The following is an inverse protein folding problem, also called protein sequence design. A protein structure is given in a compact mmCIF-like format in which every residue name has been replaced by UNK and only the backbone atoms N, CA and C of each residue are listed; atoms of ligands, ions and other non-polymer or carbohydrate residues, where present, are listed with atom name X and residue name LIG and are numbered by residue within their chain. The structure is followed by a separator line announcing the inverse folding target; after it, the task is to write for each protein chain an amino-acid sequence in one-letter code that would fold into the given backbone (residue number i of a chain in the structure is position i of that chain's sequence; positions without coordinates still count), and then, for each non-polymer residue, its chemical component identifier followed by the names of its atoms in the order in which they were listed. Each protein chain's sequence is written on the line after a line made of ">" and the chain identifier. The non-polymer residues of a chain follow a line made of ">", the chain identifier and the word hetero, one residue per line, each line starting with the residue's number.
data_IF_450379985031
#
_entry.id   IF_450379985031
#
_cell.length_a   1.000
_cell.length_b   1.000
_cell.length_c   1.000
_cell.angle_alpha   90.00
_cell.angle_beta   90.00
_cell.angle_gamma   90.00
#
_symmetry.space_group_name_H-M   'P 1'
#
loop_
_entity.id
_entity.type
_entity.pdbx_description
1 polymer ?
#
# COMPACT_ATOMS: atom_id res chain seq x y z
N UNK A 1 -3.20 -12.60 -0.40
CA UNK A 1 -2.92 -13.47 0.49
C UNK A 1 -3.61 -14.87 -0.06
N UNK A 2 -2.41 -15.90 0.74
CA UNK A 2 -2.92 -17.25 0.40
C UNK A 2 -4.05 -18.13 1.39
N UNK A 3 -4.50 -18.58 0.71
CA UNK A 3 -5.18 -20.03 2.05
C UNK A 3 -4.62 -21.19 1.19
N UNK A 4 -4.86 -22.46 1.43
CA UNK A 4 -4.50 -23.95 1.12
C UNK A 4 -5.71 -24.74 1.15
N UNK A 5 -6.07 -25.74 0.78
CA UNK A 5 -7.36 -26.63 0.86
C UNK A 5 -7.07 -27.66 1.82
N UNK A 6 -5.35 -27.86 2.15
CA UNK A 6 -5.62 -28.24 3.66
C UNK A 6 -6.16 -28.10 4.76
N UNK A 7 -6.41 -26.60 4.93
CA UNK A 7 -7.31 -25.80 6.32
C UNK A 7 -8.64 -26.12 6.99
N UNK A 8 -8.86 -26.18 7.15
CA UNK A 8 -10.51 -26.08 7.79
C UNK A 8 -11.26 -25.21 7.46
N UNK A 9 -12.35 -25.93 7.15
CA UNK A 9 -13.07 -24.89 6.40
C UNK A 9 -13.75 -23.11 7.06
N UNK A 10 -13.59 -23.79 8.72
CA UNK A 10 -13.82 -22.34 9.49
C UNK A 10 -12.77 -21.13 9.78
N UNK A 11 -11.42 -21.44 9.02
CA UNK A 11 -10.05 -21.11 9.23
C UNK A 11 -9.63 -20.64 8.49
N UNK A 12 -10.04 -20.93 6.65
CA UNK A 12 -10.17 -20.21 5.64
C UNK A 12 -11.22 -19.07 5.57
N UNK A 13 -12.73 -19.77 6.56
CA UNK A 13 -13.42 -18.17 6.13
C UNK A 13 -13.08 -17.08 7.09
N UNK A 14 -12.48 -17.43 8.69
CA UNK A 14 -11.88 -16.50 9.21
C UNK A 14 -10.30 -15.02 8.53
N UNK A 15 -9.65 -16.23 7.83
CA UNK A 15 -8.67 -15.37 7.16
C UNK A 15 -8.88 -14.88 6.03
N UNK A 16 -10.04 -15.43 5.58
CA UNK A 16 -11.25 -14.42 3.81
C UNK A 16 -11.48 -13.43 4.45
N UNK A 17 -12.16 -13.34 5.89
CA UNK A 17 -12.86 -12.60 6.42
C UNK A 17 -12.08 -11.04 6.80
N UNK A 18 -10.49 -11.38 7.44
CA UNK A 18 -10.07 -10.56 7.59
C UNK A 18 -9.27 -10.19 6.57
N UNK A 19 -9.34 -10.48 5.37
CA UNK A 19 -8.36 -10.28 4.51
C UNK A 19 -9.50 -9.34 3.78
N UNK A 20 -10.68 -9.54 3.38
CA UNK A 20 -11.83 -8.82 3.12
C UNK A 20 -12.20 -7.48 3.37
N UNK A 21 -11.77 -7.49 5.02
CA UNK A 21 -12.48 -6.70 5.86
C UNK A 21 -11.05 -5.25 6.17
N UNK A 22 -9.74 -5.87 5.94
CA UNK A 22 -8.41 -5.35 6.29
C UNK A 22 -8.55 -3.92 4.98
N UNK A 23 -8.14 -2.94 6.18
CA UNK A 23 -8.10 -1.50 5.61
C UNK A 23 -7.45 -0.74 6.93
N UNK A 24 -6.41 0.08 6.59
CA UNK A 24 -5.66 0.93 6.98
C UNK A 24 -5.57 1.94 6.07
N UNK A 25 -6.34 2.76 7.46
CA UNK A 25 -6.21 4.42 6.70
C UNK A 25 -5.03 5.71 7.11
N UNK A 26 -4.33 5.65 5.57
CA UNK A 26 -2.87 6.62 5.92
C UNK A 26 -2.90 7.64 4.63
N UNK A 27 -2.91 8.77 5.24
CA UNK A 27 -2.81 9.65 4.48
C UNK A 27 -4.42 10.53 3.61
N UNK A 28 -5.49 9.98 4.31
CA UNK A 28 -6.68 9.62 4.06
C UNK A 28 -6.50 9.45 2.45
N UNK A 29 -6.11 8.52 2.72
CA UNK A 29 -6.33 6.98 1.97
C UNK A 29 -6.43 5.94 2.61
N UNK A 30 -7.85 4.63 1.97
CA UNK A 30 -7.74 3.78 2.32
C UNK A 30 -6.74 2.19 1.64
N UNK A 31 -5.98 1.86 2.69
CA UNK A 31 -5.10 0.99 2.42
C UNK A 31 -5.70 -0.85 2.46
N UNK A 32 -6.13 -0.96 1.32
CA UNK A 32 -6.89 -2.51 1.71
C UNK A 32 -5.57 -3.65 0.59
N UNK A 33 -6.25 -4.57 1.05
CA UNK A 33 -5.83 -5.86 -0.06
C UNK A 33 -7.24 -6.49 -1.38
N UNK A 34 -5.87 -6.60 -1.99
CA UNK A 34 -7.03 -7.08 -3.47
C UNK A 34 -7.43 -8.02 -3.97
N UNK A 35 -6.93 -9.39 -3.16
CA UNK A 35 -7.36 -10.91 -3.57
C UNK A 35 -6.97 -12.07 -2.54
N UNK A 36 -7.57 -13.25 -3.18
CA UNK A 36 -7.48 -14.17 -1.90
C UNK A 36 -6.54 -15.54 -3.33
N UNK A 37 -6.25 -15.67 -2.73
CA UNK A 37 -4.95 -17.27 -3.87
C UNK A 37 -5.25 -18.60 -2.80
N UNK A 38 -6.02 -19.54 -3.89
CA UNK A 38 -6.46 -20.75 -3.40
C UNK A 38 -5.52 -21.72 -3.81
N UNK A 39 -4.81 -22.28 -3.10
CA UNK A 39 -3.66 -23.15 -3.17
C UNK A 39 -4.45 -24.41 -3.24
N UNK A 40 -4.15 -25.35 -4.17
CA UNK A 40 -4.08 -26.37 -4.08
C UNK A 40 -2.94 -27.55 -3.69
N UNK A 41 -2.56 -27.17 -2.01
CA UNK A 41 -1.56 -28.07 -1.65
C UNK A 41 -2.10 -29.60 -1.28
N UNK A 42 -3.51 -30.13 -1.35
CA UNK A 42 -3.50 -31.49 -1.15
C UNK A 42 -4.04 -32.61 -2.00
N UNK A 43 -3.93 -31.65 -3.14
CA UNK A 43 -4.30 -32.25 -4.85
C UNK A 43 -5.08 -33.42 -4.95
N UNK A 44 -6.60 -32.81 -4.24
CA UNK A 44 -7.61 -33.37 -4.35
C UNK A 44 -8.47 -32.64 -4.50
N UNK A 45 -9.66 -33.06 -5.72
CA UNK A 45 -10.94 -32.38 -6.41
C UNK A 45 -11.64 -31.61 -5.38
N UNK A 46 -11.87 -32.57 -4.41
CA UNK A 46 -13.22 -32.41 -3.42
C UNK A 46 -12.76 -31.08 -2.34
N UNK A 47 -11.39 -31.43 -1.51
CA UNK A 47 -11.06 -30.66 -1.09
C UNK A 47 -10.77 -28.94 -1.83
N UNK A 48 -10.02 -28.82 -2.99
CA UNK A 48 -9.43 -27.60 -3.47
C UNK A 48 -11.20 -27.11 -4.00
N UNK A 49 -12.10 -27.60 -4.40
CA UNK A 49 -13.48 -27.25 -4.45
C UNK A 49 -14.12 -26.38 -3.43
N UNK A 50 -14.01 -27.23 -2.48
CA UNK A 50 -14.93 -27.08 -1.37
C UNK A 50 -13.97 -25.53 -0.44
N UNK A 51 -12.86 -25.57 -0.74
CA UNK A 51 -11.66 -24.35 -0.35
C UNK A 51 -12.11 -22.71 -1.59
N UNK A 52 -12.39 -23.35 -2.46
CA UNK A 52 -12.86 -22.32 -3.00
C UNK A 52 -14.08 -21.75 -2.78
N UNK A 53 -15.26 -22.88 -2.64
CA UNK A 53 -16.42 -22.21 -2.62
C UNK A 53 -16.37 -21.34 -0.87
N UNK A 54 -15.59 -21.96 -0.34
CA UNK A 54 -15.79 -21.06 1.30
C UNK A 54 -15.11 -19.89 1.33
N UNK A 55 -14.09 -19.88 -0.16
CA UNK A 55 -14.07 -18.22 -0.23
C UNK A 55 -14.87 -17.31 -0.69
N UNK A 56 -15.11 -17.80 -1.79
CA UNK A 56 -16.32 -17.33 -2.43
C UNK A 56 -17.41 -16.93 -1.61
N UNK A 57 -17.99 -17.86 -0.81
CA UNK A 57 -19.32 -17.51 0.40
C UNK A 57 -18.27 -16.32 1.42
N UNK A 58 -17.69 -16.10 1.73
CA UNK A 58 -17.20 -15.25 2.96
C UNK A 58 -16.26 -14.30 2.16
N UNK A 59 -16.26 -13.89 0.92
CA UNK A 59 -15.47 -12.68 0.35
C UNK A 59 -15.75 -12.14 -1.09
N UNK A 60 -16.05 -11.26 -1.80
CA UNK A 60 -16.13 -10.43 -3.49
C UNK A 60 -15.08 -10.35 -3.66
N UNK A 61 -13.71 -10.27 -2.96
CA UNK A 61 -12.73 -10.69 -3.48
C UNK A 61 -12.06 -11.20 -4.52
N UNK A 62 -11.39 -10.57 -5.97
CA UNK A 62 -11.11 -11.68 -6.95
C UNK A 62 -10.02 -12.61 -6.22
N UNK A 63 -10.17 -13.58 -6.92
CA UNK A 63 -9.62 -15.23 -6.95
C UNK A 63 -8.18 -15.52 -7.58
N UNK A 64 -7.42 -16.20 -6.78
CA UNK A 64 -6.16 -16.75 -7.85
C UNK A 64 -6.53 -18.34 -7.76
N UNK A 65 -6.36 -19.11 -8.52
CA UNK A 65 -6.12 -20.08 -8.60
C UNK A 65 -5.11 -21.02 -8.78
N UNK A 66 -4.35 -21.48 -7.75
CA UNK A 66 -3.23 -22.12 -7.77
C UNK A 66 -2.99 -23.46 -7.94
N UNK A 67 -2.68 -24.22 -8.61
CA UNK A 67 -2.51 -25.57 -9.00
C UNK A 67 -1.72 -25.79 -10.74
N UNK A 68 -0.81 -26.86 -10.92
CA UNK A 68 -0.49 -27.20 -11.87
C UNK A 68 -0.59 -28.00 -12.80
N UNK A 69 -2.08 -29.05 -11.98
CA UNK A 69 -2.97 -29.84 -12.61
C UNK A 69 -3.58 -29.62 -13.19
N UNK A 70 -4.23 -28.97 -14.45
CA UNK A 70 -5.54 -28.88 -14.82
C UNK A 70 -6.64 -29.35 -14.76
N UNK A 71 -6.78 -30.89 -14.46
CA UNK A 71 -7.90 -31.22 -13.70
C UNK A 71 -8.69 -30.61 -12.64
N UNK A 72 -7.74 -30.01 -11.78
CA UNK A 72 -8.04 -29.58 -10.39
C UNK A 72 -8.30 -27.84 -10.55
N UNK A 73 -7.40 -27.49 -12.05
CA UNK A 73 -8.02 -26.03 -12.38
C UNK A 73 -9.53 -26.04 -12.90
N UNK A 74 -10.01 -26.71 -13.20
CA UNK A 74 -11.24 -26.98 -14.40
C UNK A 74 -12.45 -27.19 -12.98
N UNK A 75 -12.14 -27.93 -12.15
CA UNK A 75 -13.12 -28.07 -10.77
C UNK A 75 -13.13 -26.53 -10.33
N UNK A 76 -12.23 -26.10 -9.87
CA UNK A 76 -12.76 -25.17 -9.27
C UNK A 76 -13.11 -23.79 -10.58
N UNK A 77 -12.45 -23.25 -11.97
CA UNK A 77 -13.44 -22.86 -12.82
C UNK A 77 -14.67 -23.11 -13.09
N UNK A 78 -15.58 -24.58 -13.30
CA UNK A 78 -16.49 -24.63 -13.62
C UNK A 78 -17.71 -24.14 -11.71
N UNK A 79 -16.56 -24.25 -10.65
CA UNK A 79 -17.40 -23.00 -9.41
C UNK A 79 -17.00 -21.87 -9.39
N UNK A 80 -16.45 -21.37 -10.34
CA UNK A 80 -15.66 -19.78 -9.32
C UNK A 80 -15.75 -18.92 -11.29
N UNK A 81 -15.68 -19.38 -12.07
CA UNK A 81 -15.86 -18.70 -13.46
C UNK A 81 -16.33 -17.32 -13.74
N UNK A 82 -17.44 -17.42 -12.85
CA UNK A 82 -18.58 -15.92 -13.19
C UNK A 82 -17.71 -14.67 -12.23
N UNK A 83 -16.73 -15.15 -11.27
CA UNK A 83 -15.41 -14.09 -10.83
C UNK A 83 -14.22 -14.11 -11.73
N UNK A 84 -14.15 -14.90 -12.44
CA UNK A 84 -12.74 -14.93 -13.40
C UNK A 84 -11.39 -14.67 -12.96
N UNK A 85 -11.41 -15.66 -12.23
CA UNK A 85 -10.42 -15.85 -11.48
C UNK A 85 -8.71 -15.69 -12.68
N UNK A 86 -8.05 -15.61 -11.85
CA UNK A 86 -6.32 -15.81 -12.44
C UNK A 86 -6.28 -17.00 -12.17
N UNK A 87 -5.93 -17.77 -13.39
CA UNK A 87 -5.51 -19.42 -13.18
C UNK A 87 -3.33 -19.61 -13.63
N UNK A 88 -3.26 -19.94 -11.83
CA UNK A 88 -1.93 -19.94 -11.74
C UNK A 88 -1.59 -22.39 -12.20
N UNK A 89 -0.77 -21.84 -12.83
CA UNK A 89 -0.54 -21.20 -13.69
C UNK A 89 0.03 -22.17 -15.23
N UNK A 90 0.09 -21.65 -16.35
CA UNK A 90 0.85 -22.29 -17.57
C UNK A 90 2.25 -22.39 -17.41
N UNK A 91 2.72 -23.88 -17.70
CA UNK A 91 4.29 -23.78 -17.42
C UNK A 91 4.43 -24.75 -18.85
N UNK A 92 5.26 -24.84 -19.31
CA UNK A 92 5.86 -25.70 -20.71
C UNK A 92 5.17 -26.99 -20.93
N UNK A 93 5.02 -27.89 -19.54
CA UNK A 93 4.63 -29.20 -19.38
C UNK A 93 3.26 -29.38 -19.35
N UNK A 94 2.57 -28.22 -19.19
CA UNK A 94 0.80 -27.85 -19.51
C UNK A 94 0.07 -26.74 -20.00
N UNK A 95 1.61 -26.01 -20.56
CA UNK A 95 0.46 -24.98 -21.25
C UNK A 95 -0.72 -25.05 -22.20
N UNK A 96 -0.95 -26.33 -23.10
CA UNK A 96 -1.89 -26.88 -23.89
C UNK A 96 -3.47 -26.77 -23.00
N UNK A 97 -3.52 -27.45 -22.29
CA UNK A 97 -4.32 -27.73 -21.70
C UNK A 97 -4.76 -26.48 -20.70
N UNK A 98 -3.97 -25.66 -20.16
CA UNK A 98 -4.56 -24.72 -19.07
C UNK A 98 -4.84 -23.59 -20.19
N UNK A 99 -4.18 -23.61 -21.36
CA UNK A 99 -4.47 -22.32 -22.29
C UNK A 99 -6.49 -22.72 -22.88
N UNK A 100 -6.69 -24.36 -22.66
CA UNK A 100 -8.14 -24.49 -23.07
C UNK A 100 -8.93 -24.70 -22.42
N UNK A 101 -8.08 -24.02 -21.01
CA UNK A 101 -9.35 -24.00 -20.02
C UNK A 101 -9.20 -22.41 -19.97
N UNK A 102 -8.56 -22.08 -19.77
CA UNK A 102 -8.49 -19.95 -19.99
C UNK A 102 -9.32 -19.38 -21.13
N UNK A 103 -9.37 -20.01 -22.33
CA UNK A 103 -10.15 -20.05 -23.47
C UNK A 103 -11.27 -20.33 -22.72
N UNK A 104 -11.87 -21.46 -22.74
CA UNK A 104 -13.66 -22.02 -21.99
C UNK A 104 -13.84 -21.50 -20.95
N UNK A 105 -13.22 -20.84 -20.21
CA UNK A 105 -13.69 -19.83 -18.63
C UNK A 105 -13.35 -18.66 -19.14
N UNK A 106 -12.76 -18.37 -20.14
CA UNK A 106 -12.15 -16.57 -20.27
C UNK A 106 -12.02 -16.01 -19.23
N UNK A 107 -10.87 -16.78 -18.83
CA UNK A 107 -10.04 -16.13 -17.28
C UNK A 107 -8.47 -16.23 -17.66
N UNK A 108 -8.04 -15.10 -17.00
CA UNK A 108 -6.66 -14.65 -17.26
C UNK A 108 -5.82 -15.86 -16.97
N UNK A 109 -4.50 -15.93 -16.94
CA UNK A 109 -3.98 -16.90 -16.62
C UNK A 109 -2.24 -16.31 -16.90
N UNK A 110 -1.42 -17.09 -15.34
CA UNK A 110 -0.16 -16.93 -15.49
C UNK A 110 0.91 -17.72 -16.02
N UNK A 111 1.78 -17.69 -17.05
CA UNK A 111 3.04 -18.09 -17.58
C UNK A 111 4.26 -17.55 -16.84
N UNK A 112 4.58 -19.22 -16.48
CA UNK A 112 5.34 -19.30 -14.93
C UNK A 112 6.84 -20.43 -15.81
N UNK A 113 7.42 -19.54 -15.83
CA UNK A 113 9.09 -20.31 -16.17
C UNK A 113 10.13 -20.01 -15.11
N UNK A 114 10.12 -20.23 -13.73
CA UNK A 114 11.39 -19.60 -12.84
C UNK A 114 12.71 -19.77 -13.07
N UNK A 115 13.20 -18.89 -13.28
CA UNK A 115 14.75 -18.71 -13.44
C UNK A 115 14.99 -18.90 -14.69
N UNK A 116 14.02 -19.15 -16.16
CA UNK A 116 14.56 -18.93 -17.08
C UNK A 116 13.66 -17.70 -17.86
N UNK A 117 14.15 -16.55 -17.98
CA UNK A 117 12.93 -15.38 -19.05
C UNK A 117 13.14 -16.19 -20.11
N UNK A 118 13.56 -17.12 -21.11
CA UNK A 118 13.58 -17.14 -22.65
C UNK A 118 12.20 -18.26 -22.22
N UNK A 119 12.55 -19.27 -21.80
CA UNK A 119 11.76 -20.44 -21.47
C UNK A 119 10.05 -19.61 -21.46
N UNK A 120 9.96 -18.06 -20.31
CA UNK A 120 8.76 -17.59 -19.97
C UNK A 120 8.25 -17.29 -21.66
N UNK A 121 8.95 -16.24 -21.93
CA UNK A 121 8.56 -15.90 -23.34
C UNK A 121 8.16 -17.03 -24.67
N UNK A 122 8.80 -17.62 -24.07
CA UNK A 122 8.13 -18.87 -25.42
C UNK A 122 7.00 -19.32 -25.01
N UNK A 123 6.75 -19.48 -23.73
CA UNK A 123 5.25 -19.82 -22.74
C UNK A 123 4.41 -18.49 -23.53
N UNK A 124 4.78 -17.45 -23.44
CA UNK A 124 3.56 -16.56 -23.49
C UNK A 124 3.48 -16.29 -25.02
N UNK A 125 4.39 -16.64 -26.36
CA UNK A 125 4.17 -16.89 -27.50
C UNK A 125 3.19 -17.75 -27.67
N UNK A 126 3.35 -18.81 -27.44
CA UNK A 126 1.92 -19.99 -27.42
C UNK A 126 1.17 -19.64 -26.71
N UNK A 127 0.83 -19.15 -25.48
CA UNK A 127 -0.24 -18.70 -25.26
C UNK A 127 -1.19 -17.38 -26.41
N UNK A 128 -0.08 -16.44 -26.40
CA UNK A 128 -0.94 -15.83 -27.86
C UNK A 128 -1.17 -16.29 -29.13
N UNK A 129 -0.73 -17.42 -29.42
CA UNK A 129 -0.69 -17.99 -30.50
C UNK A 129 -2.36 -18.74 -30.63
N UNK A 130 -2.56 -18.84 -29.53
CA UNK A 130 -3.72 -19.87 -28.83
C UNK A 130 -4.82 -18.70 -29.03
N UNK A 131 -4.71 -17.21 -28.76
CA UNK A 131 -5.49 -16.15 -28.85
C UNK A 131 -5.54 -15.44 -27.27
N UNK A 132 -4.83 -16.26 -26.59
CA UNK A 132 -4.71 -15.92 -25.58
C UNK A 132 -4.27 -13.92 -24.92
N UNK A 133 -5.27 -13.36 -24.73
CA UNK A 133 -4.29 -11.96 -24.21
C UNK A 133 -4.11 -11.47 -22.96
N UNK A 134 -5.05 -11.87 -21.69
CA UNK A 134 -5.13 -11.95 -20.42
C UNK A 134 -3.87 -12.88 -19.66
N UNK A 135 -2.57 -12.04 -19.89
CA UNK A 135 -1.50 -12.92 -19.49
C UNK A 135 -0.73 -11.94 -18.44
N UNK A 136 -0.03 -13.06 -17.27
CA UNK A 136 0.40 -12.56 -16.20
C UNK A 136 1.81 -13.34 -16.26
N UNK A 137 3.35 -12.71 -16.23
CA UNK A 137 4.17 -12.83 -15.91
C UNK A 137 4.74 -13.57 -14.72
N UNK A 138 5.34 -15.05 -14.27
CA UNK A 138 5.93 -15.27 -13.46
C UNK A 138 7.55 -16.02 -13.76
N UNK A 139 8.38 -15.66 -13.17
CA UNK A 139 9.55 -15.66 -13.79
C UNK A 139 10.27 -16.19 -12.36
N UNK A 140 9.57 -17.02 -10.86
CA UNK A 140 9.78 -17.35 -10.18
C UNK A 140 10.35 -16.60 -9.13
N UNK A 141 9.95 -17.08 -7.80
CA UNK A 141 10.40 -16.11 -6.40
C UNK A 141 11.51 -17.09 -5.99
N UNK A 142 12.90 -16.32 -5.59
CA UNK A 142 13.73 -17.15 -4.87
C UNK A 142 14.09 -15.86 -3.27
N UNK A 143 13.92 -16.70 -2.34
CA UNK A 143 13.71 -16.30 -1.00
C UNK A 143 15.48 -15.38 -0.15
N UNK A 144 16.46 -16.41 -0.73
CA UNK A 144 17.18 -16.59 0.11
C UNK A 144 18.18 -17.24 -1.32
N UNK A 145 19.86 -16.77 -1.06
CA UNK A 145 21.11 -17.35 -1.73
C UNK A 145 21.44 -16.39 -3.56
N UNK A 146 22.47 -16.78 -4.01
CA UNK A 146 22.58 -16.23 -5.37
C UNK A 146 21.30 -16.08 -6.70
N UNK A 147 19.91 -16.81 -6.00
CA UNK A 147 19.06 -16.75 -6.77
C UNK A 147 17.97 -15.34 -6.46
N UNK A 148 18.18 -14.93 -5.12
CA UNK A 148 17.99 -13.86 -4.86
C UNK A 148 18.27 -12.62 -5.80
N UNK A 149 19.27 -12.63 -6.05
CA UNK A 149 20.23 -11.34 -7.01
C UNK A 149 19.52 -11.72 -8.28
N UNK A 150 19.13 -13.33 -8.90
CA UNK A 150 19.01 -13.90 -10.14
C UNK A 150 17.56 -12.73 -10.39
N UNK A 151 16.75 -13.30 -9.35
CA UNK A 151 15.40 -13.09 -9.35
C UNK A 151 15.07 -11.29 -9.55
N UNK A 152 16.04 -10.89 -9.14
CA UNK A 152 15.71 -9.13 -8.77
C UNK A 152 16.57 -8.57 -10.73
N UNK A 153 17.60 -9.53 -11.35
CA UNK A 153 17.83 -8.90 -12.43
C UNK A 153 17.11 -9.89 -13.42
N UNK A 154 16.47 -10.74 -13.47
CA UNK A 154 15.34 -11.45 -14.38
C UNK A 154 13.60 -10.29 -14.40
N UNK A 155 13.52 -9.89 -13.27
CA UNK A 155 12.46 -8.68 -13.19
C UNK A 155 12.91 -7.16 -14.10
N UNK A 156 13.87 -7.12 -13.47
CA UNK A 156 14.44 -5.73 -14.63
C UNK A 156 14.79 -6.19 -16.08
N UNK A 157 14.92 -7.15 -16.45
CA UNK A 157 15.09 -7.66 -17.69
C UNK A 157 14.06 -7.58 -18.00
N UNK A 158 13.22 -8.16 -17.85
CA UNK A 158 11.45 -8.69 -18.48
C UNK A 158 10.88 -7.35 -18.19
N UNK A 159 10.94 -6.14 -17.27
CA UNK A 159 10.55 -4.67 -17.67
C UNK A 159 11.47 -3.97 -19.42
N UNK A 160 12.53 -4.19 -18.76
CA UNK A 160 13.43 -3.54 -20.15
C UNK A 160 12.89 -4.16 -21.68
N UNK A 161 13.12 -5.54 -21.73
CA UNK A 161 12.49 -5.93 -22.89
C UNK A 161 11.44 -5.44 -23.10
N UNK A 162 10.37 -5.18 -22.30
CA UNK A 162 9.17 -4.74 -22.50
C UNK A 162 9.00 -3.10 -23.29
N UNK A 163 9.80 -2.27 -22.61
CA UNK A 163 9.77 -0.68 -22.53
C UNK A 163 10.81 -0.59 -23.85
N UNK A 164 11.60 -1.11 -23.82
CA UNK A 164 13.26 -0.42 -24.14
C UNK A 164 13.14 -1.16 -25.50
N UNK A 165 13.10 -2.30 -25.22
CA UNK A 165 13.05 -3.14 -26.42
C UNK A 165 11.84 -4.12 -27.19
N UNK A 166 10.84 -3.79 -26.72
CA UNK A 166 9.63 -3.59 -27.38
C UNK A 166 9.51 -4.66 -27.70
N UNK A 167 9.36 -6.07 -27.02
CA UNK A 167 9.86 -7.30 -26.70
C UNK A 167 7.70 -7.57 -26.23
N UNK A 168 7.33 -7.99 -27.13
CA UNK A 168 6.10 -7.86 -26.58
C UNK A 168 5.28 -9.20 -25.95
N UNK A 169 6.01 -10.17 -25.71
CA UNK A 169 5.64 -11.26 -25.07
C UNK A 169 6.45 -11.02 -23.29
N UNK A 170 7.25 -9.94 -23.45
CA UNK A 170 7.33 -9.16 -22.08
C UNK A 170 6.49 -8.37 -21.44
N UNK A 171 5.58 -7.68 -22.42
CA UNK A 171 4.69 -6.53 -22.10
C UNK A 171 3.50 -6.96 -21.04
N UNK A 172 3.78 -7.98 -20.25
CA UNK A 172 2.50 -8.57 -19.40
C UNK A 172 3.09 -7.94 -18.10
N UNK A 173 1.53 -7.64 -17.27
CA UNK A 173 1.78 -7.45 -15.59
C UNK A 173 2.74 -8.62 -15.16
N UNK A 174 4.03 -8.44 -14.33
CA UNK A 174 4.59 -9.41 -12.98
C UNK A 174 3.87 -9.86 -12.36
N UNK A 175 3.87 -11.36 -12.14
CA UNK A 175 3.08 -11.63 -10.67
C UNK A 175 4.60 -11.89 -9.50
N UNK A 176 4.59 -11.84 -8.26
CA UNK A 176 5.50 -12.08 -7.26
C UNK A 176 5.31 -12.73 -6.48
N UNK A 177 5.49 -13.73 -5.66
CA UNK A 177 5.21 -14.74 -4.84
C UNK A 177 5.61 -14.88 -3.79
N UNK A 178 6.01 -13.97 -2.49
CA UNK A 178 6.48 -13.67 -1.60
C UNK A 178 6.65 -14.71 -0.67
N UNK A 179 5.37 -15.54 -0.60
CA UNK A 179 5.31 -16.66 -0.01
C UNK A 179 5.92 -17.61 0.26
N UNK A 180 6.72 -17.65 -0.60
CA UNK A 180 8.06 -18.88 -0.14
C UNK A 180 9.27 -18.92 0.50
N UNK A 181 8.88 -17.44 1.19
CA UNK A 181 9.83 -17.20 2.26
C UNK A 181 9.31 -18.02 3.39
N UNK A 182 8.34 -18.57 3.37
CA UNK A 182 7.99 -19.70 4.69
C UNK A 182 8.39 -20.66 4.04
N UNK A 183 9.12 -21.15 3.21
CA UNK A 183 9.58 -22.62 3.07
C UNK A 183 11.04 -22.68 3.49
N UNK A 184 11.61 -21.17 3.23
CA UNK A 184 13.04 -21.37 4.15
C UNK A 184 13.22 -20.74 5.70
N UNK A 185 11.99 -19.98 5.91
CA UNK A 185 12.63 -19.63 7.68
C UNK A 185 10.87 -19.97 7.96
N UNK A 186 10.62 -20.39 8.88
CA UNK A 186 9.72 -21.06 10.01
C UNK A 186 9.30 -20.48 11.51
N UNK A 187 10.18 -19.78 11.70
CA UNK A 187 9.77 -18.79 12.94
C UNK A 187 8.86 -18.11 12.19
N UNK A 188 7.82 -17.75 13.35
CA UNK A 188 6.78 -16.89 12.47
C UNK A 188 7.29 -15.20 12.79
N UNK A 189 7.78 -14.84 13.13
CA UNK A 189 8.80 -13.03 13.32
C UNK A 189 9.40 -13.26 12.06
N UNK A 190 10.47 -13.95 11.95
CA UNK A 190 11.33 -14.26 10.87
C UNK A 190 11.03 -14.69 9.84
N UNK A 191 10.13 -15.38 9.51
CA UNK A 191 9.42 -15.85 8.19
C UNK A 191 8.30 -14.55 8.22
N UNK A 192 7.67 -13.57 8.94
CA UNK A 192 6.86 -12.70 8.44
C UNK A 192 8.09 -11.21 8.08
N UNK A 193 8.63 -11.24 8.08
CA UNK A 193 9.88 -9.89 7.90
C UNK A 193 10.71 -10.57 7.01
N UNK A 194 10.57 -12.12 6.46
CA UNK A 194 10.99 -12.14 5.37
C UNK A 194 10.50 -11.89 4.13
N UNK A 195 9.03 -12.46 4.22
CA UNK A 195 8.28 -12.59 3.24
C UNK A 195 7.67 -10.77 2.92
N UNK A 196 7.91 -9.85 4.38
CA UNK A 196 7.72 -8.48 4.15
C UNK A 196 8.85 -8.07 3.34
N UNK A 197 9.98 -8.14 3.77
CA UNK A 197 11.01 -7.65 3.19
C UNK A 197 10.77 -8.15 1.37
N UNK A 198 10.63 -9.49 0.78
CA UNK A 198 10.72 -10.37 -0.29
C UNK A 198 9.53 -9.52 -1.47
N UNK A 199 9.04 -9.25 -0.88
CA UNK A 199 7.37 -8.35 -1.37
C UNK A 199 7.96 -7.15 -1.52
N UNK A 200 8.60 -6.19 -0.60
CA UNK A 200 8.99 -5.09 -0.72
C UNK A 200 9.98 -4.89 -1.79
N UNK A 201 11.08 -6.39 -2.30
CA UNK A 201 11.95 -6.13 -3.06
C UNK A 201 11.40 -6.20 -4.59
N UNK A 202 9.89 -7.32 -4.37
CA UNK A 202 9.67 -7.31 -6.04
C UNK A 202 8.35 -6.05 -6.01
N UNK A 203 8.04 -5.64 -5.32
CA UNK A 203 7.19 -4.23 -5.29
C UNK A 203 8.19 -3.26 -6.20
N UNK A 204 9.67 -3.16 -5.40
CA UNK A 204 10.56 -1.73 -6.20
C UNK A 204 11.30 -2.24 -7.12
N UNK A 205 10.84 -3.70 -7.40
CA UNK A 205 11.36 -4.44 -9.10
C UNK A 205 10.24 -4.88 -9.71
N UNK A 206 9.08 -4.08 -9.85
CA UNK A 206 7.99 -4.20 -10.89
C UNK A 206 7.13 -5.11 -10.73
N UNK A 207 7.12 -6.32 -10.05
CA UNK A 207 5.85 -7.23 -9.35
C UNK A 207 4.90 -5.99 -9.46
N UNK A 208 3.55 -6.07 -10.47
CA UNK A 208 2.42 -5.75 -10.84
C UNK A 208 1.64 -6.57 -9.43
N UNK A 209 1.70 -7.55 -9.00
CA UNK A 209 0.81 -8.23 -7.92
C UNK A 209 1.56 -8.96 -6.92
N UNK A 210 1.41 -9.17 -5.98
CA UNK A 210 1.98 -10.55 -5.33
C UNK A 210 0.70 -11.37 -4.45
N UNK A 211 1.76 -12.50 -4.31
CA UNK A 211 1.01 -13.51 -3.43
C UNK A 211 1.81 -13.45 -2.02
N UNK A 212 1.23 -13.56 -1.03
CA UNK A 212 1.71 -13.34 0.18
C UNK A 212 0.50 -14.26 1.19
N UNK A 213 1.54 -14.89 2.29
CA UNK A 213 0.42 -15.89 2.91
C UNK A 213 0.28 -15.07 4.38
N UNK A 214 1.14 -14.07 4.88
CA UNK A 214 0.34 -13.44 6.11
C UNK A 214 -0.59 -12.63 6.68
N UNK A 215 -1.62 -12.72 6.98
CA UNK A 215 -2.98 -11.78 7.26
C UNK A 215 -2.49 -10.88 8.48
N UNK A 216 -1.14 -10.96 9.21
CA UNK A 216 -0.97 -10.05 10.31
C UNK A 216 -0.40 -8.72 9.87
N UNK A 217 -1.24 -7.72 10.25
CA UNK A 217 -0.95 -6.37 10.63
C UNK A 217 0.51 -5.70 10.20
N UNK A 218 0.90 -6.28 11.32
CA UNK A 218 3.02 -6.02 11.33
C UNK A 218 3.62 -6.16 10.20
N UNK A 219 3.12 -7.21 9.41
CA UNK A 219 3.62 -7.78 8.03
C UNK A 219 3.16 -7.39 7.44
N UNK A 220 2.00 -6.63 6.93
CA UNK A 220 1.54 -5.69 6.17
C UNK A 220 1.39 -4.42 5.64
N UNK A 221 1.54 -3.71 7.22
CA UNK A 221 1.84 -2.53 6.69
C UNK A 221 2.94 -1.94 6.17
N UNK A 222 4.42 -2.21 6.20
CA UNK A 222 5.82 -1.75 5.33
C UNK A 222 5.18 -2.21 3.94
N UNK A 223 4.26 -2.97 3.58
CA UNK A 223 3.82 -3.38 2.38
C UNK A 223 3.28 -2.62 1.31
N UNK A 224 1.67 -2.36 2.62
CA UNK A 224 1.28 -1.45 1.68
C UNK A 224 1.52 0.16 1.94
N UNK A 225 2.02 0.41 3.15
CA UNK A 225 2.87 1.66 2.81
C UNK A 225 3.77 2.02 1.89
N UNK A 226 4.66 1.00 1.70
CA UNK A 226 5.46 1.08 0.46
C UNK A 226 4.65 1.43 -0.91
N UNK A 227 3.73 0.61 -1.11
CA UNK A 227 2.84 0.68 -2.34
C UNK A 227 2.19 2.06 -2.58
N UNK A 228 1.72 2.59 -1.38
CA UNK A 228 1.27 3.82 -1.75
C UNK A 228 2.59 4.71 -1.80
N UNK A 229 3.56 4.91 -1.22
CA UNK A 229 5.01 5.66 -1.48
C UNK A 229 5.32 5.11 -3.05
N UNK A 230 5.89 4.30 -3.25
CA UNK A 230 5.97 4.16 -4.78
C UNK A 230 5.68 4.02 -5.72
N UNK A 231 4.04 4.34 -5.61
CA UNK A 231 2.77 4.62 -7.00
C UNK A 231 2.35 5.99 -6.48
N UNK A 232 2.68 6.82 -5.40
CA UNK A 232 2.48 8.31 -5.76
C UNK A 232 3.30 9.09 -7.16
N UNK A 233 1.77 9.72 -7.72
CA UNK A 233 2.89 10.98 -8.81
C UNK A 233 3.65 11.48 -7.97
N UNK A 234 5.41 11.28 -8.43
CA UNK A 234 6.12 12.23 -7.94
C UNK A 234 6.15 13.64 -8.40
N UNK A 235 5.27 13.81 -9.10
CA UNK A 235 4.71 15.50 -9.64
C UNK A 235 3.88 16.76 -9.44
N UNK A 236 2.93 15.24 -8.07
CA UNK A 236 1.80 16.16 -7.83
C UNK A 236 2.41 15.57 -6.73
N UNK A 237 2.53 16.83 -5.18
CA UNK A 237 2.58 16.68 -3.96
C UNK A 237 1.27 16.21 -3.09
N UNK A 238 0.97 15.79 -2.69
CA UNK A 238 -0.37 14.92 -1.67
C UNK A 238 -0.49 16.34 -1.03
N UNK A 239 -1.86 16.90 -1.09
CA UNK A 239 -2.03 18.17 -0.14
C UNK A 239 -3.38 18.18 0.19
N UNK A 240 -3.88 18.79 1.45
CA UNK A 240 -4.95 18.74 1.84
C UNK A 240 -5.61 20.56 1.95
N UNK A 241 -6.48 20.98 1.56
CA UNK A 241 -7.28 21.98 1.48
C UNK A 241 -6.60 22.92 2.51
N UNK A 242 -6.13 23.96 2.12
CA UNK A 242 -5.67 24.93 3.05
C UNK A 242 -7.26 25.70 4.00
N UNK A 243 -6.64 25.93 5.35
CA UNK A 243 -7.61 26.24 6.06
C UNK A 243 -7.92 25.79 7.77
N UNK A 244 -9.07 26.31 8.41
CA UNK A 244 -8.88 25.89 9.77
C UNK A 244 -9.27 24.99 10.29
N UNK A 245 -8.78 23.81 10.15
CA UNK A 245 -9.50 22.44 10.84
C UNK A 245 -9.68 22.00 12.41
N UNK A 246 -10.75 21.69 12.87
CA UNK A 246 -10.98 20.93 14.49
C UNK A 246 -10.73 19.81 15.28
N UNK A 247 -10.03 19.70 15.98
CA UNK A 247 -9.37 18.33 16.16
C UNK A 247 -9.71 18.45 17.85
N UNK A 248 -10.84 17.32 17.43
CA UNK A 248 -11.54 16.74 18.72
C UNK A 248 -12.58 17.87 19.11
N UNK A 249 -12.79 18.61 20.26
CA UNK A 249 -13.93 19.20 20.30
C UNK A 249 -13.18 20.95 20.88
N UNK A 250 -12.56 21.41 20.41
CA UNK A 250 -12.19 22.85 20.65
C UNK A 250 -13.08 23.69 20.85
N UNK A 251 -12.42 24.10 22.15
CA UNK A 251 -13.94 25.84 22.62
C UNK A 251 -12.45 26.59 22.63
N UNK A 252 -13.61 28.33 22.83
CA UNK A 252 -12.32 29.47 22.86
C UNK A 252 -11.48 29.55 23.55
N UNK A 253 -10.91 28.86 23.89
CA UNK A 253 -9.47 28.43 25.25
C UNK A 253 -8.60 27.70 24.62
N UNK A 254 -9.26 26.79 23.58
CA UNK A 254 -8.44 26.02 22.55
C UNK A 254 -7.69 26.17 21.91
N UNK A 255 -5.74 25.43 21.77
CA UNK A 255 -4.68 26.43 21.27
C UNK A 255 -5.08 26.49 19.62
N UNK A 256 -4.40 27.66 19.45
CA UNK A 256 -4.32 27.53 17.94
C UNK A 256 -2.67 26.92 17.05
N UNK A 257 -2.79 25.79 16.93
CA UNK A 257 -1.51 25.34 15.74
C UNK A 257 -1.56 25.51 14.53
N UNK A 258 -0.14 25.73 14.12
CA UNK A 258 -0.02 25.95 12.76
C UNK A 258 0.26 24.94 12.37
N UNK A 259 0.51 24.69 10.86
CA UNK A 259 0.91 23.19 10.29
C UNK A 259 0.90 23.77 8.53
N UNK A 260 1.85 23.04 7.66
CA UNK A 260 1.58 23.53 6.18
C UNK A 260 0.43 22.02 5.30
N UNK A 261 -0.04 22.50 4.33
CA UNK A 261 -1.01 21.85 3.18
C UNK A 261 -0.33 20.57 2.80
N UNK A 262 0.68 19.87 2.86
CA UNK A 262 1.57 19.20 2.79
C UNK A 262 1.21 17.95 3.55
N UNK A 263 0.02 16.83 2.55
CA UNK A 263 -0.74 15.81 3.26
C UNK A 263 0.16 15.16 4.68
N UNK A 264 1.34 15.09 4.24
CA UNK A 264 1.88 13.84 5.48
C UNK A 264 1.97 14.54 6.78
N UNK A 265 2.38 15.61 6.18
CA UNK A 265 2.51 17.26 7.69
C UNK A 265 1.45 17.34 8.17
N UNK A 266 0.28 17.19 7.45
CA UNK A 266 -1.21 17.44 8.33
C UNK A 266 -1.57 15.97 8.60
N UNK A 267 -1.26 15.07 8.23
CA UNK A 267 -2.06 14.01 9.06
C UNK A 267 -1.02 13.39 10.32
N UNK A 268 0.61 13.58 9.91
CA UNK A 268 0.86 13.26 11.23
C UNK A 268 0.76 14.60 12.01
N UNK A 269 0.38 15.55 12.03
CA UNK A 269 -0.26 16.45 13.14
C UNK A 269 -1.36 16.24 13.79
N UNK A 270 -2.41 16.22 12.72
CA UNK A 270 -3.59 15.72 13.19
C UNK A 270 -3.80 14.57 13.84
N UNK A 271 -2.97 13.25 13.63
CA UNK A 271 -2.97 12.12 14.68
C UNK A 271 -2.17 12.09 15.57
N UNK A 272 -1.01 13.04 15.61
CA UNK A 272 -0.67 13.42 17.14
C UNK A 272 -1.52 13.94 18.45
N UNK A 273 -2.04 14.88 17.43
CA UNK A 273 -3.37 15.37 18.11
C UNK A 273 -4.18 14.77 18.73
N UNK A 274 -4.86 13.77 17.70
CA UNK A 274 -6.16 13.26 18.24
C UNK A 274 -5.83 11.72 19.51
N UNK A 275 -4.79 11.62 19.20
CA UNK A 275 -3.77 10.52 20.09
C UNK A 275 -3.44 10.74 21.50
N UNK A 276 -3.30 11.93 21.38
CA UNK A 276 -3.29 12.67 23.13
C UNK A 276 -4.28 13.28 23.40
N UNK A 277 -5.18 13.43 22.64
CA UNK A 277 -6.48 13.90 23.24
C UNK A 277 -6.75 15.26 23.42
N UNK A 278 -6.01 16.10 22.57
CA UNK A 278 -5.10 17.18 22.30
C UNK A 278 -6.68 18.09 21.49
N UNK A 279 -7.52 18.92 21.95
CA UNK A 279 -8.62 19.98 21.64
C UNK A 279 -8.16 21.14 20.98
N UNK A 280 -7.57 21.35 19.89
CA UNK A 280 -7.30 22.48 19.13
C UNK A 280 -7.64 22.64 17.70
N UNK A 281 -7.51 24.21 17.64
CA UNK A 281 -7.66 24.68 15.88
C UNK A 281 -6.00 24.25 15.17
N UNK A 282 -6.29 23.86 13.98
CA UNK A 282 -5.40 23.19 13.41
C UNK A 282 -5.35 24.50 12.39
N UNK A 283 -4.71 25.43 11.96
CA UNK A 283 -4.53 26.42 10.93
C UNK A 283 -3.41 25.48 9.72
N UNK A 284 -4.04 25.26 8.70
CA UNK A 284 -2.99 24.67 8.00
C UNK A 284 -2.95 25.73 6.62
N UNK A 285 -1.62 26.09 6.39
CA UNK A 285 -1.36 27.12 5.63
C UNK A 285 -1.06 26.43 4.25
N UNK A 286 -1.53 27.09 3.06
CA UNK A 286 -1.48 26.74 2.10
C UNK A 286 0.39 27.28 1.78
N UNK A 287 1.44 26.03 0.82
CA UNK A 287 2.54 25.86 0.76
C UNK A 287 2.35 25.16 -0.62
N UNK A 288 2.01 25.03 -1.09
CA UNK A 288 1.61 24.47 -2.35
C UNK A 288 1.61 23.13 -2.70
N UNK A 289 1.48 22.24 -1.26
CA UNK A 289 1.99 20.72 -0.84
C UNK A 289 3.26 20.73 -0.87
N UNK A 290 3.91 21.59 0.29
CA UNK A 290 5.62 21.65 0.54
C UNK A 290 5.24 21.33 2.46
N UNK A 291 6.11 20.60 2.45
CA UNK A 291 6.42 20.40 3.85
C UNK A 291 7.07 21.51 4.74
N UNK A 292 6.95 21.58 6.32
CA UNK A 292 7.64 23.07 6.94
C UNK A 292 8.94 23.48 6.27
N UNK A 293 9.88 22.51 6.42
CA UNK A 293 10.98 23.20 6.22
C UNK A 293 11.23 23.29 4.32
N UNK A 294 10.67 22.21 3.60
CA UNK A 294 11.31 22.98 2.23
C UNK A 294 10.58 24.20 1.66
N UNK A 295 8.92 24.57 2.51
CA UNK A 295 8.40 25.72 2.01
C UNK A 295 8.81 26.46 3.02
N UNK A 296 9.68 26.71 3.55
CA UNK A 296 10.61 27.92 4.13
C UNK A 296 11.86 28.47 3.07
N UNK A 297 12.49 27.22 3.02
CA UNK A 297 13.82 27.14 1.99
C UNK A 297 12.97 27.80 0.32
N UNK A 298 11.89 27.83 0.09
CA UNK A 298 11.44 28.09 -0.91
C UNK A 298 10.91 29.12 -0.77
N UNK A 299 10.33 29.84 0.18
CA UNK A 299 9.71 31.33 0.68
C UNK A 299 8.35 30.56 -0.43
N UNK A 300 7.47 29.70 0.28
CA UNK A 300 5.90 29.28 0.45
C UNK A 300 5.15 29.50 1.67
N UNK A 301 6.51 29.16 2.76
CA UNK A 301 5.98 29.52 4.41
C UNK A 301 6.53 31.19 4.70
N UNK A 302 5.98 31.92 4.46
CA UNK A 302 6.72 33.34 4.61
C UNK A 302 5.99 34.20 5.84
N UNK A 303 6.12 35.11 6.63
CA UNK A 303 5.28 35.28 7.45
C UNK A 303 3.93 36.34 7.14
N UNK A 304 3.79 37.01 5.77
CA UNK A 304 2.75 36.82 4.57
C UNK A 304 1.72 35.90 4.52
N UNK A 305 2.44 35.17 3.99
CA UNK A 305 1.41 33.68 3.71
C UNK A 305 0.80 32.88 5.00
N UNK A 306 1.29 33.58 6.31
CA UNK A 306 0.81 33.12 7.59
C UNK A 306 -0.39 33.80 7.96
N UNK A 307 0.05 35.39 7.67
CA UNK A 307 -0.78 36.03 7.99
C UNK A 307 -2.58 36.35 7.27
N UNK A 308 -2.05 35.83 6.08
CA UNK A 308 -3.35 35.57 4.94
C UNK A 308 -4.33 34.26 5.56
N UNK A 309 -3.25 33.20 5.70
CA UNK A 309 -4.09 32.29 6.14
C UNK A 309 -4.39 32.01 7.42
N UNK A 310 -3.92 32.86 8.65
CA UNK A 310 -4.94 33.30 9.73
C UNK A 310 -5.82 34.16 9.87
N UNK A 311 -5.95 35.38 8.79
CA UNK A 311 -6.96 36.10 8.60
C UNK A 311 -8.44 35.58 7.90
N UNK A 312 -7.64 34.83 6.51
CA UNK A 312 -8.60 34.02 5.74
C UNK A 312 -9.69 32.86 6.36
N UNK A 313 -8.81 32.24 7.78
CA UNK A 313 -9.33 31.25 7.97
C UNK A 313 -10.61 31.36 9.21
N UNK A 314 -10.91 32.32 9.82
CA UNK A 314 -11.56 32.73 10.62
C UNK A 314 -11.52 32.43 12.27
N UNK A 315 -9.90 32.17 12.12
CA UNK A 315 -9.64 31.49 13.48
C UNK A 315 -9.90 32.55 14.18
N UNK A 316 -9.56 34.10 14.26
CA UNK A 316 -9.70 35.10 15.12
C UNK A 316 -10.93 34.78 15.65
N UNK A 317 -12.05 34.53 15.39
CA UNK A 317 -13.24 34.59 15.45
C UNK A 317 -13.68 33.30 16.23
N UNK A 318 -12.78 32.61 16.52
CA UNK A 318 -13.24 30.94 17.22
C UNK A 318 -12.46 30.82 18.74
N UNK A 319 -11.04 32.20 19.13
CA UNK A 319 -10.64 31.51 20.18
C UNK A 319 -10.73 33.27 20.53
N UNK A 320 -10.72 33.38 22.11
CA UNK A 320 -10.88 34.55 22.80
C UNK A 320 -9.29 34.98 23.75
N UNK A 321 -7.89 34.42 22.77
CA UNK A 321 -6.46 35.03 22.66
C UNK A 321 -6.03 35.15 21.72
N UNK A 322 -5.21 35.56 21.55
CA UNK A 322 -4.22 36.37 20.51
C UNK A 322 -2.37 35.04 20.34
N UNK A 323 -3.16 33.99 20.40
CA UNK A 323 -1.85 32.77 20.47
C UNK A 323 -1.61 31.98 19.29
N UNK A 324 -0.46 31.79 19.07
CA UNK A 324 -0.39 30.64 17.86
C UNK A 324 0.87 30.20 18.22
N UNK A 325 0.65 29.01 17.66
CA UNK A 325 2.10 27.74 18.32
C UNK A 325 2.28 27.02 16.90
N UNK A 326 3.77 27.77 16.16
CA UNK A 326 4.25 27.15 15.20
C UNK A 326 4.50 26.00 15.55
N UNK A 327 5.10 25.14 14.21
CA UNK A 327 6.23 24.25 14.52
C UNK A 327 7.50 24.83 14.83
N UNK A 328 8.26 23.90 15.15
CA UNK A 328 9.67 24.10 15.96
C UNK A 328 10.84 24.32 14.67
N UNK A 329 10.41 23.64 13.64
CA UNK A 329 10.72 23.62 12.59
C UNK A 329 11.03 24.89 11.46
N UNK A 330 9.84 26.10 12.21
CA UNK A 330 9.67 27.09 11.40
C UNK A 330 10.04 28.39 12.78
N UNK A 331 11.07 28.25 13.74
CA UNK A 331 11.44 28.50 14.68
C UNK A 331 11.89 30.16 14.21
N UNK A 332 13.04 29.88 12.93
CA UNK A 332 13.50 30.89 12.27
C UNK A 332 12.56 32.23 11.63
N UNK A 333 11.54 32.01 11.72
CA UNK A 333 10.38 32.90 10.91
C UNK A 333 9.56 33.78 12.38
N UNK A 334 9.76 32.73 13.59
CA UNK A 334 8.42 33.34 14.74
C UNK A 334 8.58 34.41 14.58
N UNK A 335 9.32 35.96 14.55
CA UNK A 335 9.32 37.04 15.64
C UNK A 335 9.26 37.76 13.74
N UNK A 336 9.30 37.50 12.67
CA UNK A 336 8.63 38.25 11.88
C UNK A 336 7.11 37.75 12.12
N UNK A 337 6.53 36.37 12.19
CA UNK A 337 5.01 36.09 12.24
C UNK A 337 4.67 37.00 12.86
N UNK A 338 5.77 36.99 14.52
CA UNK A 338 4.36 37.66 15.52
C UNK A 338 4.32 39.13 14.89
N UNK A 339 5.27 39.67 14.60
CA UNK A 339 5.43 41.18 13.78
C UNK A 339 3.92 41.35 12.97
N UNK A 340 4.12 40.78 11.95
CA UNK A 340 2.99 41.03 10.93
C UNK A 340 1.69 40.22 11.29
N UNK A 341 1.85 39.60 12.47
CA UNK A 341 -0.09 39.16 12.45
C UNK A 341 -0.42 39.85 13.83
N UNK A 342 0.53 40.16 14.43
CA UNK A 342 0.15 40.88 15.52
C UNK A 342 -0.16 39.57 16.93
N UNK A 343 0.12 38.59 16.67
CA UNK A 343 -0.36 37.32 17.62
C UNK A 343 0.99 37.30 18.21
N UNK A 344 1.00 36.64 19.74
CA UNK A 344 2.12 35.92 20.37
C UNK A 344 2.68 34.72 19.66
N UNK A 345 3.32 34.46 19.19
CA UNK A 345 4.11 33.00 18.31
C UNK A 345 4.90 32.20 19.28
N UNK A 346 4.04 31.27 19.20
CA UNK A 346 4.84 30.54 20.54
C UNK A 346 5.83 29.49 19.42
N UNK A 347 6.93 28.90 19.70
CA UNK A 347 7.46 27.92 18.78
C UNK A 347 7.20 26.67 19.51
N UNK A 348 6.64 25.93 18.83
CA UNK A 348 6.35 24.47 19.25
C UNK A 348 7.53 23.39 19.57
N UNK A 349 7.15 22.01 19.22
CA UNK A 349 8.88 20.85 18.68
C UNK A 349 8.62 20.63 17.79
N UNK A 350 9.76 20.50 17.51
CA UNK A 350 10.32 20.01 15.82
C UNK A 350 9.47 18.67 15.61
N UNK A 351 8.92 18.14 16.30
CA UNK A 351 8.26 16.76 16.30
C UNK A 351 6.84 16.80 17.12
N UNK A 352 5.82 16.44 16.00
CA UNK A 352 4.56 16.67 16.30
C UNK A 352 3.80 15.84 17.77
N UNK A 353 4.73 14.49 17.82
CA UNK A 353 4.35 13.83 19.23
C UNK A 353 4.71 14.30 20.57
N UNK A 354 5.37 15.38 20.33
CA UNK A 354 5.78 16.22 21.46
C UNK A 354 4.81 17.60 21.64
N UNK A 355 3.90 17.88 20.84
CA UNK A 355 2.77 18.54 20.92
C UNK A 355 1.96 18.69 22.75
N UNK A 356 1.22 17.52 23.07
CA UNK A 356 1.03 17.30 24.21
C UNK A 356 1.87 17.89 25.59
N UNK A 357 3.13 17.48 25.29
CA UNK A 357 4.28 18.15 26.78
C UNK A 357 4.34 19.39 26.61
N UNK A 358 4.36 19.60 25.56
CA UNK A 358 4.64 21.16 25.19
C UNK A 358 3.51 21.91 26.07
N UNK A 359 2.28 21.81 25.23
CA UNK A 359 1.19 22.54 25.63
C UNK A 359 0.89 22.67 27.29
N UNK A 360 1.40 21.03 27.91
CA UNK A 360 1.20 21.04 29.14
C UNK A 360 2.44 22.23 30.17
N UNK A 361 2.94 22.22 29.53
CA UNK A 361 4.32 23.60 30.11
C UNK A 361 4.24 24.19 30.01
N UNK A 362 3.33 24.81 28.92
CA UNK A 362 3.18 26.05 28.80
C UNK A 362 1.77 26.76 29.55
N UNK A 363 1.21 25.87 29.92
CA UNK A 363 0.30 25.60 30.81
C UNK A 363 0.23 26.12 32.84
N UNK A 364 1.16 25.18 33.17
CA UNK A 364 2.00 25.76 34.22
C UNK A 364 2.61 27.12 34.38
N UNK A 365 3.54 27.67 33.35
CA UNK A 365 3.84 29.29 33.22
C UNK A 365 3.04 30.17 33.33
N UNK A 366 1.56 30.30 32.49
CA UNK A 366 0.34 31.19 32.43
C UNK A 366 -0.33 31.22 34.29
#
# INVERSE_FOLDING_TARGET
>A
VDIDDEMPSDEIAKKVDLVDKLMVERIGQELTLQGIAVRSKSNDETKFGDAVITAMENSELPLVLCSLNPALLEVALEISSEKKPLIYAATKENFEKVADLALKYNCPVVASSPGDVQGLLNIVTDLMNKGIEDIVLDVGTYPLGEKFGLMLDNLAALRRLAIEDKVKEAGFPILGVPLVAWLAESDPVKGGVAEATLAASQSLKYCDALIIHSPEIWELLPILTLRQNVYTDPRVPISVDAGLYTIGKPDENSPVLMTTNFALTYYTVASDLEASGVNAYLLVVDTEGLAVEPAMAGSKLTPSVVKDALSSSGAESKVNHKTMVIPGMAARISGEVEEETGWDVKVGPIDSSRIQAFLDKEKEKA
#
